data_IF_937615157061
#
_entry.id   IF_937615157061
#
_cell.length_a   1.000
_cell.length_b   1.000
_cell.length_c   1.000
_cell.angle_alpha   90.00
_cell.angle_beta   90.00
_cell.angle_gamma   90.00
#
_symmetry.space_group_name_H-M   'P 1'
#
loop_
_entity.id
_entity.type
_entity.pdbx_description
1 polymer ?
#
# COMPACT_ATOMS: atom_id res chain seq x y z
N UNK A 1 -4.46 12.58 23.99
CA UNK A 1 -4.51 13.74 25.52
C UNK A 1 -3.25 14.27 25.10
N UNK A 2 -2.02 13.83 26.13
CA UNK A 2 -1.04 14.55 26.32
C UNK A 2 -0.19 14.94 25.06
N UNK A 3 -0.02 14.32 23.97
CA UNK A 3 0.42 14.91 22.65
C UNK A 3 -0.29 15.76 22.16
N UNK A 4 -1.70 15.70 21.81
CA UNK A 4 -2.70 16.84 21.64
C UNK A 4 -2.57 17.97 22.71
N UNK A 5 -2.62 18.11 23.52
CA UNK A 5 -1.97 18.68 24.68
C UNK A 5 -0.44 19.95 24.63
N UNK A 6 0.38 18.63 23.95
CA UNK A 6 1.77 19.36 23.83
C UNK A 6 2.12 19.74 22.30
N UNK A 7 0.50 20.30 21.84
CA UNK A 7 0.61 20.36 20.05
C UNK A 7 0.85 19.82 18.52
N UNK A 8 0.46 18.55 19.08
CA UNK A 8 0.25 17.25 17.71
C UNK A 8 -1.07 17.76 17.17
N UNK A 9 -0.65 17.79 16.04
CA UNK A 9 -2.11 18.19 14.71
C UNK A 9 -2.58 16.72 14.32
N UNK A 10 -1.93 15.64 14.51
CA UNK A 10 -2.35 14.55 13.63
C UNK A 10 -1.97 13.01 14.38
N UNK A 11 -2.49 12.17 14.65
CA UNK A 11 -1.95 10.70 15.13
C UNK A 11 -2.24 10.08 13.60
N UNK A 12 -0.85 9.46 13.55
CA UNK A 12 -0.57 8.29 12.66
C UNK A 12 -1.04 7.02 13.69
N UNK A 13 -1.65 6.19 13.73
CA UNK A 13 -2.03 5.15 14.60
C UNK A 13 -1.06 4.12 13.58
N UNK A 14 -0.01 3.34 14.39
CA UNK A 14 0.42 1.95 14.06
C UNK A 14 0.13 0.91 15.45
N UNK A 15 0.49 -0.43 14.77
CA UNK A 15 0.99 -1.33 15.71
C UNK A 15 2.31 -2.00 15.81
N UNK A 16 2.72 -3.26 16.83
CA UNK A 16 3.98 -3.84 16.94
C UNK A 16 5.01 -3.00 17.29
N UNK A 17 6.11 -3.59 16.96
CA UNK A 17 7.49 -3.40 17.38
C UNK A 17 8.35 -3.87 17.06
N UNK A 18 9.49 -3.91 17.34
CA UNK A 18 10.72 -4.92 16.42
C UNK A 18 10.87 -6.17 17.16
N UNK A 19 10.37 -6.62 18.22
CA UNK A 19 10.13 -8.22 18.43
C UNK A 19 9.20 -8.77 17.85
N UNK A 20 7.76 -7.95 17.68
CA UNK A 20 6.44 -8.54 17.20
C UNK A 20 6.08 -7.87 15.95
N UNK A 21 7.10 -7.87 14.79
CA UNK A 21 7.20 -7.60 13.32
C UNK A 21 6.23 -7.92 12.75
N UNK A 22 5.78 -9.22 12.91
CA UNK A 22 3.85 -9.47 12.62
C UNK A 22 3.10 -8.39 12.35
N UNK A 23 3.43 -7.68 13.65
CA UNK A 23 1.77 -7.00 13.51
C UNK A 23 2.34 -5.68 13.12
N UNK A 24 3.59 -4.75 13.17
CA UNK A 24 3.45 -3.59 12.70
C UNK A 24 3.77 -4.25 11.36
N UNK A 25 3.86 -5.08 10.28
CA UNK A 25 4.35 -5.46 8.67
C UNK A 25 3.44 -6.62 8.71
N UNK A 26 1.90 -6.67 8.77
CA UNK A 26 0.59 -7.46 8.50
C UNK A 26 1.23 -8.34 6.94
N UNK A 27 1.06 -9.74 7.22
CA UNK A 27 1.49 -10.68 6.16
C UNK A 27 0.29 -11.01 5.36
N UNK A 28 0.78 -11.50 4.40
CA UNK A 28 -0.16 -11.78 3.38
C UNK A 28 -1.56 -13.29 3.89
N UNK A 29 -3.05 -12.34 3.94
CA UNK A 29 -3.79 -13.18 4.82
C UNK A 29 -4.89 -12.96 6.04
N UNK A 30 -3.67 -11.19 6.04
CA UNK A 30 -3.93 -10.87 7.48
C UNK A 30 -4.97 -9.71 6.70
N UNK A 31 -6.85 -9.36 8.22
CA UNK A 31 -7.42 -9.18 7.49
C UNK A 31 -6.71 -7.36 7.19
N UNK A 32 -7.13 -6.85 6.10
CA UNK A 32 -7.36 -5.46 5.84
C UNK A 32 -7.75 -4.33 6.89
N UNK A 33 -6.68 -3.24 7.26
CA UNK A 33 -7.31 -2.23 8.38
C UNK A 33 -6.84 -3.04 9.12
N UNK A 34 -5.86 -3.77 9.92
CA UNK A 34 -5.62 -4.46 11.04
C UNK A 34 -5.13 -3.78 12.66
N UNK A 35 -5.29 -2.53 11.91
CA UNK A 35 -4.87 -1.56 13.08
C UNK A 35 -6.13 -0.33 13.58
N UNK A 36 -6.80 -1.11 12.79
CA UNK A 36 -8.50 0.29 12.82
C UNK A 36 -9.08 0.03 13.86
N UNK A 37 -8.99 -1.17 14.92
CA UNK A 37 -9.44 -1.03 15.94
C UNK A 37 -8.70 0.15 17.04
N UNK A 38 -7.22 -0.10 16.90
CA UNK A 38 -6.43 0.65 17.67
C UNK A 38 -6.80 2.40 17.08
N UNK A 39 -6.77 2.50 16.40
CA UNK A 39 -6.97 4.21 15.68
C UNK A 39 -8.64 4.58 16.44
N UNK A 40 -9.39 3.58 15.90
CA UNK A 40 -10.82 3.93 16.42
C UNK A 40 -10.78 4.06 18.34
N UNK A 41 -10.30 3.47 18.59
CA UNK A 41 -9.88 3.79 20.52
C UNK A 41 -9.47 4.67 20.62
N UNK A 42 -8.35 5.29 19.92
CA UNK A 42 -7.43 6.85 19.92
C UNK A 42 -8.24 7.64 19.52
N UNK A 43 -9.46 7.80 18.28
CA UNK A 43 -9.75 8.67 17.83
C UNK A 43 -10.99 8.75 18.62
N UNK A 44 -11.87 8.09 19.45
CA UNK A 44 -12.62 8.38 20.83
C UNK A 44 -12.31 8.89 21.81
N UNK A 45 -10.82 8.82 22.19
CA UNK A 45 -10.19 9.91 23.43
C UNK A 45 -9.42 11.37 22.94
N UNK A 46 -9.06 11.75 21.24
CA UNK A 46 -8.74 12.77 21.32
C UNK A 46 -9.91 14.07 19.81
N UNK A 47 -9.35 14.99 20.05
CA UNK A 47 -9.85 15.82 18.65
C UNK A 47 -9.87 16.28 17.32
N UNK A 48 -7.95 15.94 17.79
CA UNK A 48 -7.21 15.80 16.33
C UNK A 48 -7.45 14.75 15.33
N UNK A 49 -7.27 15.09 14.18
CA UNK A 49 -7.05 13.51 12.85
C UNK A 49 -6.84 12.63 13.50
N UNK A 50 -6.60 11.45 13.37
CA UNK A 50 -6.34 10.13 13.77
C UNK A 50 -6.39 9.45 12.56
N UNK A 51 -5.01 8.91 11.88
CA UNK A 51 -5.07 8.45 10.50
C UNK A 51 -4.74 6.76 10.97
N UNK A 52 -4.92 5.96 10.09
CA UNK A 52 -5.16 4.01 10.57
C UNK A 52 -4.22 3.93 9.28
N UNK A 53 -3.10 2.33 9.75
CA UNK A 53 -2.97 1.39 9.11
C UNK A 53 -2.59 0.30 9.02
N UNK A 54 -2.35 -0.27 8.11
CA UNK A 54 -2.44 -2.01 8.25
C UNK A 54 -3.10 -2.63 7.26
N UNK A 55 -2.63 -2.99 6.23
CA UNK A 55 -2.45 -3.86 5.03
C UNK A 55 -3.55 -3.10 4.29
N UNK A 56 -3.92 -2.06 4.07
CA UNK A 56 -5.24 -1.46 3.45
C UNK A 56 -4.50 -1.36 1.69
N UNK A 57 -5.09 -2.21 0.82
CA UNK A 57 -4.67 -2.46 -0.08
C UNK A 57 -6.09 -2.38 -1.38
N UNK A 58 -7.17 -2.22 -0.91
CA UNK A 58 -8.36 -1.81 -1.92
C UNK A 58 -8.70 -0.79 -1.36
N UNK A 59 -9.22 -0.22 -2.25
CA UNK A 59 -9.83 1.62 -2.02
C UNK A 59 -11.15 1.31 -0.93
N UNK A 60 -11.76 0.33 -1.31
CA UNK A 60 -13.45 0.38 -0.61
C UNK A 60 -12.85 0.05 0.89
N UNK A 61 -12.06 -0.65 1.25
CA UNK A 61 -11.69 -0.91 2.63
C UNK A 61 -11.43 0.62 3.27
N UNK A 62 -10.72 1.35 2.61
CA UNK A 62 -10.01 2.60 3.18
C UNK A 62 -11.69 3.19 3.52
N UNK A 63 -12.58 3.64 2.24
CA UNK A 63 -13.86 4.22 2.40
C UNK A 63 -14.73 3.51 3.48
N UNK A 64 -14.74 2.48 3.49
CA UNK A 64 -15.73 2.09 5.15
C UNK A 64 -14.65 1.65 6.25
N UNK A 65 -13.51 2.32 6.24
CA UNK A 65 -12.98 3.20 7.51
C UNK A 65 -13.34 4.27 7.78
N UNK A 66 -13.26 5.27 6.93
CA UNK A 66 -13.62 6.25 7.20
C UNK A 66 -15.33 6.70 7.21
N UNK A 67 -15.99 5.94 6.39
CA UNK A 67 -17.20 5.98 5.95
C UNK A 67 -17.86 5.46 7.83
N UNK A 68 -17.16 4.64 8.61
CA UNK A 68 -17.85 4.51 9.90
C UNK A 68 -17.03 5.16 10.84
N UNK A 69 -16.29 6.07 10.73
CA UNK A 69 -15.63 7.05 11.63
C UNK A 69 -14.18 6.06 11.98
N UNK A 70 -13.82 5.15 12.07
CA UNK A 70 -12.92 4.47 12.75
C UNK A 70 -11.70 4.87 12.66
N UNK A 71 -11.25 5.72 11.28
CA UNK A 71 -10.33 6.83 11.48
C UNK A 71 -10.54 7.92 10.46
N UNK A 72 -10.07 8.99 10.27
CA UNK A 72 -9.31 10.36 9.70
C UNK A 72 -9.30 10.16 8.39
N UNK A 73 -8.01 9.36 8.24
CA UNK A 73 -7.52 8.99 7.16
C UNK A 73 -6.68 7.93 7.10
N UNK A 74 -6.35 7.18 6.26
CA UNK A 74 -5.98 6.03 5.76
C UNK A 74 -4.02 6.15 5.02
N UNK A 75 -3.52 5.14 5.61
CA UNK A 75 -2.22 5.20 5.06
C UNK A 75 -1.99 3.97 4.28
N UNK A 76 -2.16 4.13 3.19
CA UNK A 76 -1.55 3.13 2.05
C UNK A 76 -0.06 3.33 1.44
N UNK A 77 0.54 2.26 1.82
CA UNK A 77 1.98 1.99 1.65
C UNK A 77 2.50 1.22 0.53
N UNK A 78 2.58 -0.10 0.55
CA UNK A 78 2.46 -1.25 -0.29
C UNK A 78 1.73 -1.13 -1.41
N UNK A 79 0.59 -1.10 -1.23
CA UNK A 79 -0.38 -0.57 -2.47
C UNK A 79 0.25 0.50 -3.76
N UNK A 80 0.50 1.36 -3.31
CA UNK A 80 0.98 2.29 -3.84
C UNK A 80 2.40 2.18 -4.24
N UNK A 81 3.69 1.24 -3.82
CA UNK A 81 4.77 0.43 -4.86
C UNK A 81 4.31 -0.51 -5.72
N UNK A 82 2.84 -1.32 -5.78
CA UNK A 82 2.85 -1.89 -6.35
C UNK A 82 2.09 -1.10 -7.51
N UNK A 83 1.66 -0.36 -7.33
CA UNK A 83 0.20 0.87 -8.05
C UNK A 83 0.91 1.89 -8.35
N UNK A 84 1.65 3.03 -8.73
CA UNK A 84 2.38 4.63 -8.23
C UNK A 84 1.14 5.39 -8.81
N UNK A 85 0.31 4.99 -9.67
CA UNK A 85 -0.82 5.47 -9.52
C UNK A 85 -2.30 5.46 -8.97
N UNK A 86 -2.07 4.44 -8.20
CA UNK A 86 -3.23 4.08 -6.97
C UNK A 86 -4.16 4.82 -7.19
N UNK A 87 -3.82 5.92 -6.52
CA UNK A 87 -4.61 7.17 -5.80
C UNK A 87 -5.89 7.48 -7.34
N UNK A 88 -4.99 8.33 -8.05
CA UNK A 88 -5.32 8.87 -9.34
C UNK A 88 -6.77 7.50 -10.08
N UNK A 89 -6.22 6.51 -10.45
CA UNK A 89 -7.10 5.61 -10.77
C UNK A 89 -8.25 5.55 -9.67
N UNK A 90 -8.24 5.46 -8.43
CA UNK A 90 -8.91 5.10 -7.43
C UNK A 90 -10.22 6.60 -7.80
N UNK A 91 -9.70 7.95 -7.81
CA UNK A 91 -10.15 8.66 -7.41
C UNK A 91 -10.91 9.04 -9.35
N UNK A 92 -10.62 8.49 -10.16
CA UNK A 92 -10.96 8.26 -11.58
C UNK A 92 -12.00 7.39 -11.46
N UNK A 93 -12.48 6.22 -10.97
CA UNK A 93 -13.36 5.06 -10.69
C UNK A 93 -12.87 4.41 -11.83
N UNK A 94 -11.66 4.30 -11.75
CA UNK A 94 -10.32 3.20 -12.50
C UNK A 94 -9.76 2.25 -11.85
N UNK A 95 -10.43 1.53 -10.91
CA UNK A 95 -10.12 0.59 -9.66
C UNK A 95 -9.17 -0.61 -10.41
N UNK A 96 -10.23 -1.16 -11.48
CA UNK A 96 -9.91 -2.52 -12.08
C UNK A 96 -8.92 -2.24 -12.84
N UNK A 97 -8.16 -1.22 -13.18
CA UNK A 97 -6.94 -1.08 -13.51
C UNK A 97 -5.58 -0.99 -12.60
N UNK A 98 -6.36 -1.24 -11.36
CA UNK A 98 -5.39 -0.97 -10.35
C UNK A 98 -4.34 -2.58 -10.45
N UNK A 99 -2.87 -2.47 -9.91
CA UNK A 99 -2.60 -3.59 -9.71
C UNK A 99 -2.42 -4.19 -8.38
N UNK A 100 -3.07 -4.99 -8.18
CA UNK A 100 -3.60 -5.42 -6.75
C UNK A 100 -1.92 -5.52 -5.55
N UNK A 101 -1.81 -5.24 -4.66
CA UNK A 101 -0.73 -5.80 -3.79
C UNK A 101 -1.50 -7.10 -3.42
N UNK A 102 -0.19 -8.36 -3.49
CA UNK A 102 -0.63 -9.31 -2.76
C UNK A 102 -0.02 -9.30 -1.33
N UNK A 103 1.11 -8.55 -1.14
CA UNK A 103 1.63 -8.45 0.30
C UNK A 103 2.49 -9.52 0.60
N UNK A 104 2.99 -10.15 -0.65
CA UNK A 104 3.97 -11.15 -0.50
C UNK A 104 5.19 -10.79 0.55
N UNK A 105 5.68 -9.30 0.83
CA UNK A 105 6.63 -8.76 1.65
C UNK A 105 8.08 -8.39 0.91
N UNK A 106 8.08 -8.28 -0.27
CA UNK A 106 9.40 -8.87 -0.92
C UNK A 106 10.03 -7.15 -0.97
N UNK A 107 9.17 -6.66 -0.79
CA UNK A 107 9.55 -4.49 -0.64
C UNK A 107 10.08 -4.73 0.65
N UNK A 108 9.51 -4.92 1.20
CA UNK A 108 9.85 -5.01 2.84
C UNK A 108 11.13 -6.21 3.53
N UNK A 109 11.53 -6.85 2.17
CA UNK A 109 12.78 -7.68 2.41
C UNK A 109 14.01 -6.73 2.01
N UNK A 110 13.74 -6.22 1.00
CA UNK A 110 14.76 -5.21 0.72
C UNK A 110 14.97 -4.37 1.64
N UNK A 111 14.06 -3.55 2.11
CA UNK A 111 14.34 -2.52 3.17
C UNK A 111 14.71 -3.36 4.51
N UNK A 112 14.63 -4.17 4.91
CA UNK A 112 15.52 -5.20 6.71
C UNK A 112 16.39 -5.69 6.22
N UNK A 113 16.94 -5.88 5.06
CA UNK A 113 18.28 -6.88 4.91
C UNK A 113 19.03 -5.91 4.28
N UNK A 114 18.72 -4.45 3.92
CA UNK A 114 19.81 -3.70 3.04
C UNK A 114 20.05 -3.41 1.52
N UNK A 115 19.22 -4.38 1.02
CA UNK A 115 18.89 -5.00 -0.71
C UNK A 115 18.09 -3.97 -1.25
N UNK A 116 17.98 -3.60 -2.55
CA UNK A 116 17.42 -2.99 -3.45
C UNK A 116 15.78 -3.53 -2.60
N UNK A 117 14.89 -2.22 -2.98
CA UNK A 117 13.47 -2.47 -3.00
C UNK A 117 12.76 -3.10 -4.13
N UNK A 118 12.39 -4.06 -3.99
CA UNK A 118 11.45 -4.70 -5.04
C UNK A 118 10.12 -5.16 -5.26
N UNK A 119 9.13 -4.68 -6.04
CA UNK A 119 7.49 -5.52 -6.16
C UNK A 119 7.69 -6.74 -7.06
N UNK A 120 7.15 -7.93 -6.36
CA UNK A 120 7.11 -8.59 -7.50
C UNK A 120 5.87 -8.56 -8.38
N UNK A 121 4.66 -7.92 -8.46
CA UNK A 121 3.83 -7.21 -9.29
C UNK A 121 4.26 -6.38 -9.89
N UNK A 122 5.05 -5.03 -9.67
CA UNK A 122 5.35 -4.03 -10.37
C UNK A 122 7.28 -4.26 -11.02
N UNK A 123 6.90 -4.77 -12.37
CA UNK A 123 8.62 -4.53 -12.72
C UNK A 123 9.31 -3.63 -12.51
N UNK A 124 8.53 -1.89 -13.34
CA UNK A 124 8.78 -0.67 -13.13
C UNK A 124 9.09 -0.01 -12.02
N UNK A 125 9.18 -1.01 -10.88
CA UNK A 125 9.17 -0.22 -9.78
C UNK A 125 11.02 0.21 -8.95
N UNK A 126 11.03 1.52 -9.13
CA UNK A 126 12.11 2.16 -9.31
C UNK A 126 12.97 2.63 -10.47
N UNK A 127 11.92 2.10 -11.79
CA UNK A 127 12.35 2.00 -13.02
C UNK A 127 11.21 3.03 -14.06
N UNK A 128 10.18 3.73 -13.31
CA UNK A 128 9.35 4.40 -13.74
C UNK A 128 9.91 5.72 -14.31
N UNK A 129 11.35 6.28 -14.70
CA UNK A 129 11.37 7.38 -14.96
C UNK A 129 12.35 6.49 -16.31
N UNK A 130 12.98 5.89 -16.47
CA UNK A 130 13.78 4.45 -17.28
C UNK A 130 12.50 3.87 -18.07
N UNK A 131 11.64 3.22 -17.41
CA UNK A 131 10.82 2.09 -18.32
C UNK A 131 9.83 2.87 -18.91
N UNK A 132 10.32 3.97 -19.32
CA UNK A 132 8.82 4.42 -20.38
C UNK A 132 9.11 3.33 -21.98
N UNK A 133 7.96 2.60 -22.22
CA UNK A 133 7.74 1.67 -23.63
C UNK A 133 7.83 2.25 -24.29
N UNK A 134 8.39 2.89 -25.86
CA UNK A 134 8.56 3.40 -26.71
C UNK A 134 8.45 2.48 -27.90
N UNK A 135 7.18 3.17 -28.93
CA UNK A 135 7.30 2.29 -30.29
C UNK A 135 8.72 1.82 -30.39
N UNK A 136 8.37 1.25 -31.14
CA UNK A 136 10.12 0.67 -31.89
C UNK A 136 10.34 1.41 -33.33
N UNK A 137 11.63 1.81 -33.03
CA UNK A 137 12.01 2.09 -34.34
C UNK A 137 11.72 1.53 -35.75
N UNK A 138 11.59 -0.01 -35.75
CA UNK A 138 12.14 -0.65 -36.49
C UNK A 138 11.23 -1.80 -35.87
N UNK A 139 10.02 -2.25 -36.73
CA UNK A 139 9.00 -3.04 -36.44
C UNK A 139 9.60 -4.67 -36.78
N UNK A 140 9.89 -5.59 -35.52
CA UNK A 140 10.17 -6.90 -36.03
C UNK A 140 8.51 -7.93 -35.57
N UNK A 141 8.71 -8.63 -36.32
CA UNK A 141 7.83 -9.88 -36.08
C UNK A 141 8.75 -11.10 -35.01
N UNK A 142 7.48 -10.91 -33.85
CA UNK A 142 8.28 -11.68 -32.76
C UNK A 142 7.29 -12.74 -32.39
N UNK A 143 7.88 -14.24 -32.23
CA UNK A 143 6.94 -15.39 -32.27
C UNK A 143 7.19 -15.73 -30.61
N UNK A 144 6.62 -16.12 -30.08
CA UNK A 144 6.27 -16.42 -29.00
C UNK A 144 5.66 -17.86 -28.45
N UNK A 145 6.82 -18.88 -28.17
CA UNK A 145 6.60 -20.12 -27.91
C UNK A 145 6.09 -20.54 -26.33
N UNK A 146 5.12 -20.76 -25.86
CA UNK A 146 4.58 -21.18 -24.75
C UNK A 146 3.93 -19.79 -24.38
N UNK A 147 2.15 -20.29 -23.50
CA UNK A 147 1.35 -19.41 -23.24
C UNK A 147 1.42 -19.58 -21.56
N UNK A 148 2.23 -19.94 -21.07
CA UNK A 148 2.59 -19.80 -19.97
C UNK A 148 2.44 -18.00 -18.89
N UNK A 149 2.59 -17.93 -18.07
CA UNK A 149 2.65 -16.26 -17.35
C UNK A 149 4.41 -15.81 -18.35
N UNK A 150 4.68 -16.19 -18.69
CA UNK A 150 5.96 -15.45 -18.96
C UNK A 150 5.65 -15.15 -21.24
N UNK A 151 4.76 -15.68 -21.59
CA UNK A 151 4.34 -15.74 -23.03
C UNK A 151 3.16 -14.86 -23.12
N UNK A 152 2.59 -14.57 -21.89
CA UNK A 152 1.07 -14.04 -22.08
C UNK A 152 1.37 -12.18 -21.99
#
# INVERSE_FOLDING_TARGET
KQLEKAGVDMLHVSGGNTVKRASSMPAPGTKQGSHTDLSSAIKKQVNIPVATVGRITDAWVADEIIANELADACYIGRANLCEPEYANKVYEGREIEVRPCIGCGRCLNGIMFGKRISCTINPSFELENEDTLTEAEVKKNVLVIGGGPAGM
#
